data_IF_099156314824
#
_entry.id   IF_099156314824
#
_cell.length_a   1.000
_cell.length_b   1.000
_cell.length_c   1.000
_cell.angle_alpha   90.00
_cell.angle_beta   90.00
_cell.angle_gamma   90.00
#
_symmetry.space_group_name_H-M   'P 1'
#
loop_
_entity.id
_entity.type
_entity.pdbx_description
1 polymer ?
#
# COMPACT_ATOMS: atom_id res chain seq x y z
N UNK A 1 16.53 0.63 -2.31
CA UNK A 1 14.75 0.68 -1.88
C UNK A 1 14.40 -0.74 -1.83
N UNK A 2 13.74 -1.35 -0.86
CA UNK A 2 13.02 -2.28 -0.48
C UNK A 2 11.69 -2.20 -0.63
N UNK A 3 11.64 -3.56 -1.60
CA UNK A 3 9.91 -2.57 -2.57
C UNK A 3 8.88 -3.70 -1.02
N UNK A 4 7.92 -3.10 -0.87
CA UNK A 4 6.69 -3.58 0.10
C UNK A 4 6.57 -5.11 0.03
N UNK A 5 6.56 -5.89 0.79
CA UNK A 5 5.89 -7.20 0.83
C UNK A 5 4.59 -6.85 0.37
N UNK A 6 4.21 -7.55 -0.25
CA UNK A 6 2.37 -7.66 -0.25
C UNK A 6 1.94 -8.15 1.37
N UNK A 7 1.55 -7.25 2.06
CA UNK A 7 1.65 -8.17 3.58
C UNK A 7 0.28 -8.04 3.56
N UNK A 8 0.25 -9.75 3.52
CA UNK A 8 -1.20 -9.90 3.96
C UNK A 8 -1.18 -11.22 5.40
N UNK A 9 -2.20 -11.08 6.34
CA UNK A 9 -2.03 -12.53 6.82
C UNK A 9 -1.54 -13.73 5.94
N UNK A 10 -1.01 -14.45 6.78
CA UNK A 10 0.09 -15.76 5.83
C UNK A 10 1.66 -14.96 5.44
N UNK A 11 1.53 -13.89 5.20
CA UNK A 11 3.27 -13.62 4.80
C UNK A 11 4.33 -14.55 5.44
N UNK A 12 5.28 -14.59 5.29
CA UNK A 12 6.51 -15.02 5.88
C UNK A 12 7.47 -13.61 5.49
N UNK A 13 8.10 -13.44 6.40
CA UNK A 13 9.04 -12.55 6.72
C UNK A 13 10.26 -13.01 7.39
N UNK A 14 11.35 -12.39 6.77
CA UNK A 14 12.36 -12.62 7.91
C UNK A 14 12.62 -11.71 7.77
N UNK A 15 13.28 -11.28 9.27
CA UNK A 15 13.21 -10.37 10.05
C UNK A 15 15.11 -10.55 11.00
N UNK A 16 16.23 -9.91 10.75
CA UNK A 16 17.26 -10.38 11.10
C UNK A 16 17.52 -12.22 11.53
N UNK A 17 17.08 -12.35 10.21
CA UNK A 17 17.91 -14.26 10.12
C UNK A 17 16.78 -14.82 10.33
N UNK A 18 16.03 -14.64 11.40
CA UNK A 18 14.28 -14.99 11.88
C UNK A 18 13.60 -14.76 11.04
N UNK A 19 13.14 -16.34 10.96
CA UNK A 19 11.80 -16.08 9.99
C UNK A 19 10.22 -16.13 10.81
N UNK A 20 9.36 -15.25 10.53
CA UNK A 20 8.25 -14.85 11.06
C UNK A 20 7.52 -14.78 10.43
N UNK A 21 5.76 -15.20 10.64
CA UNK A 21 4.66 -15.16 9.51
C UNK A 21 3.72 -14.80 9.95
N UNK A 22 3.12 -13.04 9.39
CA UNK A 22 2.00 -12.22 9.04
C UNK A 22 0.83 -12.86 9.93
N UNK A 23 1.11 -13.04 10.85
CA UNK A 23 -0.23 -13.60 11.71
C UNK A 23 -1.47 -13.13 11.28
N UNK A 24 -1.54 -11.72 11.79
CA UNK A 24 -2.86 -10.45 11.48
C UNK A 24 -2.10 -9.00 11.09
N UNK A 25 -2.49 -8.41 10.23
CA UNK A 25 -2.31 -7.22 9.90
C UNK A 25 -3.32 -6.23 10.15
N UNK A 26 -2.92 -5.14 10.47
CA UNK A 26 -4.14 -4.18 11.29
C UNK A 26 -3.76 -3.13 10.61
N UNK A 27 -3.75 -2.85 9.85
CA UNK A 27 -3.65 -1.72 8.74
C UNK A 27 -4.79 -0.55 9.16
N UNK A 28 -5.58 -0.03 10.03
CA UNK A 28 -5.99 1.17 10.17
C UNK A 28 -5.44 1.69 11.31
N UNK A 29 -4.47 0.87 12.67
CA UNK A 29 -3.74 1.62 13.24
C UNK A 29 -2.48 1.16 12.66
N UNK A 30 -2.02 0.84 11.95
CA UNK A 30 -0.36 0.80 10.91
C UNK A 30 0.45 -0.40 12.11
N UNK A 31 -0.51 -1.54 12.59
CA UNK A 31 0.06 -2.75 12.80
C UNK A 31 0.57 -3.66 12.33
N UNK A 32 0.96 -4.89 13.01
CA UNK A 32 1.45 -5.98 12.48
C UNK A 32 1.59 -6.96 13.93
N UNK A 33 0.74 -7.82 13.43
CA UNK A 33 1.19 -9.52 14.44
C UNK A 33 2.02 -10.48 13.93
N UNK A 34 3.25 -10.49 14.60
CA UNK A 34 3.90 -11.56 13.84
C UNK A 34 4.14 -12.91 15.18
N UNK A 35 4.10 -14.09 14.26
CA UNK A 35 4.50 -15.34 14.93
C UNK A 35 5.30 -16.14 14.48
N UNK A 36 6.58 -16.45 15.20
CA UNK A 36 7.80 -17.25 15.00
C UNK A 36 7.50 -18.53 14.77
N UNK A 37 8.63 -19.11 14.71
CA UNK A 37 8.35 -20.91 14.68
C UNK A 37 8.05 -21.80 16.04
N UNK A 38 8.53 -21.08 17.19
CA UNK A 38 8.91 -21.41 18.57
C UNK A 38 6.90 -20.92 19.44
N UNK A 39 6.28 -20.41 18.20
CA UNK A 39 4.64 -20.08 19.08
C UNK A 39 5.12 -18.47 19.20
N UNK A 40 5.92 -17.55 19.71
CA UNK A 40 6.53 -16.44 19.97
C UNK A 40 5.58 -15.61 18.86
N UNK A 41 4.72 -14.66 19.81
CA UNK A 41 3.94 -13.72 19.21
C UNK A 41 4.73 -12.13 19.10
N UNK A 42 4.75 -11.30 18.27
CA UNK A 42 5.39 -9.84 18.59
C UNK A 42 4.46 -8.93 17.76
N UNK A 43 4.06 -7.65 18.33
CA UNK A 43 3.50 -6.96 17.58
C UNK A 43 4.08 -6.15 17.35
N UNK A 44 4.74 -5.61 15.95
CA UNK A 44 5.39 -4.72 15.40
C UNK A 44 4.36 -3.27 15.13
N UNK A 45 5.13 -2.41 14.13
CA UNK A 45 4.31 -1.48 13.54
C UNK A 45 4.99 -1.62 11.75
N UNK A 46 3.47 -1.48 11.02
CA UNK A 46 4.32 -1.48 9.25
C UNK A 46 5.43 -0.36 9.07
N UNK A 47 5.07 0.29 9.90
CA UNK A 47 5.99 1.71 9.43
C UNK A 47 7.65 1.36 10.03
N UNK A 48 8.09 0.83 10.82
CA UNK A 48 8.70 -0.67 11.45
C UNK A 48 8.96 -1.51 10.88
N UNK A 49 8.58 -2.16 9.87
CA UNK A 49 8.87 -2.96 8.66
C UNK A 49 9.40 -2.63 8.01
N UNK A 50 9.04 -1.66 6.99
CA UNK A 50 9.12 -0.88 6.07
C UNK A 50 10.53 -0.19 6.25
N UNK A 51 11.12 0.49 7.63
CA UNK A 51 12.33 0.87 7.71
C UNK A 51 13.27 -0.22 8.19
N UNK A 52 12.90 -1.11 8.98
CA UNK A 52 13.84 -2.19 9.03
C UNK A 52 15.21 -2.72 8.11
N UNK A 53 16.43 -2.73 7.68
CA UNK A 53 17.15 -2.77 7.16
C UNK A 53 17.41 -3.99 6.89
N UNK A 54 16.39 -5.41 7.40
CA UNK A 54 17.11 -7.13 7.43
C UNK A 54 15.17 -7.02 7.20
N UNK A 55 14.54 -6.34 7.06
CA UNK A 55 13.36 -7.07 6.65
C UNK A 55 13.13 -7.14 5.27
N UNK A 56 13.20 -8.72 5.03
CA UNK A 56 12.87 -8.93 3.50
C UNK A 56 11.87 -10.29 3.57
N UNK A 57 11.30 -10.60 2.69
CA UNK A 57 9.65 -11.68 2.11
C UNK A 57 10.86 -12.62 2.36
N UNK A 58 10.25 -14.01 2.99
CA UNK A 58 10.81 -14.89 2.83
C UNK A 58 9.85 -15.53 2.03
N UNK A 59 11.05 -16.54 1.05
CA UNK A 59 10.32 -17.23 0.52
C UNK A 59 10.00 -18.42 0.49
N UNK A 60 8.35 -17.69 0.13
CA UNK A 60 7.17 -18.88 0.58
C UNK A 60 7.85 -20.39 -0.19
N UNK A 61 7.93 -21.17 1.01
CA UNK A 61 8.40 -22.28 1.16
C UNK A 61 6.62 -22.91 1.21
N UNK A 62 5.69 -22.61 0.10
CA UNK A 62 4.76 -23.69 -0.03
C UNK A 62 5.05 -25.04 -0.45
N UNK A 63 4.77 -26.09 0.42
CA UNK A 63 4.89 -27.04 -0.76
C UNK A 63 3.87 -27.50 -1.81
N UNK A 64 4.79 -27.60 -2.74
CA UNK A 64 4.86 -27.82 -4.32
C UNK A 64 3.45 -28.23 -4.66
N UNK A 65 2.45 -27.13 -5.10
CA UNK A 65 1.26 -27.69 -5.94
C UNK A 65 0.74 -27.22 -6.70
N UNK A 66 1.19 -26.06 -7.64
CA UNK A 66 1.16 -25.55 -9.12
C UNK A 66 2.33 -25.20 -10.01
N UNK A 67 2.49 -25.48 -10.82
CA UNK A 67 4.19 -24.77 -11.43
C UNK A 67 3.81 -23.28 -11.75
N UNK A 68 4.17 -22.53 -11.02
CA UNK A 68 4.32 -21.03 -11.00
C UNK A 68 5.41 -20.87 -12.03
N UNK A 69 4.79 -20.51 -13.34
CA UNK A 69 6.23 -20.28 -14.46
C UNK A 69 6.38 -18.90 -13.99
N UNK A 70 7.93 -18.66 -14.03
CA UNK A 70 8.29 -17.54 -13.65
C UNK A 70 7.57 -16.10 -14.10
N UNK A 71 7.05 -15.44 -13.62
CA UNK A 71 6.15 -14.30 -13.89
C UNK A 71 6.94 -13.13 -14.16
N UNK A 72 6.81 -13.16 -16.15
CA UNK A 72 7.71 -12.05 -16.55
C UNK A 72 7.72 -10.79 -15.74
N UNK A 73 8.33 -9.69 -15.69
CA UNK A 73 7.84 -9.05 -15.00
C UNK A 73 6.92 -7.77 -16.38
N UNK A 74 5.76 -7.43 -16.19
CA UNK A 74 4.96 -6.52 -16.91
C UNK A 74 5.87 -5.12 -17.38
N UNK A 75 6.00 -5.36 -18.51
CA UNK A 75 6.59 -4.41 -19.62
C UNK A 75 5.76 -3.28 -20.06
N UNK A 76 6.14 -2.57 -20.62
CA UNK A 76 5.29 -1.43 -21.12
C UNK A 76 4.46 -1.86 -22.47
N UNK A 77 5.42 -3.44 -23.07
CA UNK A 77 4.92 -3.83 -24.32
C UNK A 77 4.08 -4.97 -24.23
N UNK A 78 3.41 -4.88 -22.86
CA UNK A 78 2.36 -6.00 -22.54
C UNK A 78 1.10 -5.41 -22.59
N UNK A 79 1.26 -3.77 -22.46
CA UNK A 79 -0.10 -2.99 -22.64
C UNK A 79 -0.94 -3.28 -23.66
N UNK A 80 -1.93 -2.70 -23.93
CA UNK A 80 -3.10 -2.86 -25.04
C UNK A 80 -2.89 -1.65 -25.21
N UNK A 81 -3.61 -0.95 -26.29
CA UNK A 81 -3.31 0.02 -26.68
C UNK A 81 -4.42 1.40 -26.00
N UNK A 82 -5.28 0.79 -25.23
CA UNK A 82 -6.15 1.06 -24.54
C UNK A 82 -5.70 1.53 -23.04
N UNK A 83 -4.35 0.41 -22.36
CA UNK A 83 -4.15 0.87 -21.38
C UNK A 83 -2.98 2.03 -21.80
N UNK A 84 -2.32 1.95 -22.79
CA UNK A 84 -0.93 2.73 -22.97
C UNK A 84 -1.96 3.90 -22.60
N UNK A 85 -2.87 4.74 -23.68
CA UNK A 85 -3.37 5.77 -23.43
C UNK A 85 -4.06 5.85 -21.88
N UNK A 86 -5.17 4.99 -21.17
CA UNK A 86 -5.02 5.48 -20.06
C UNK A 86 -3.61 5.87 -19.03
N UNK A 87 -2.74 5.10 -19.45
CA UNK A 87 -1.84 5.43 -18.35
C UNK A 87 -0.87 6.73 -18.87
N UNK A 88 -1.05 7.36 -20.08
CA UNK A 88 -0.69 8.09 -20.28
C UNK A 88 -1.76 9.52 -19.74
N UNK A 89 -2.59 9.29 -19.73
CA UNK A 89 -3.84 10.48 -19.38
C UNK A 89 -3.30 10.53 -18.36
N UNK A 90 -3.50 9.49 -16.82
CA UNK A 90 -3.47 9.30 -15.41
C UNK A 90 -1.91 10.41 -15.27
N UNK A 91 -0.71 9.80 -16.21
CA UNK A 91 0.23 10.34 -15.98
C UNK A 91 0.40 11.66 -16.20
N UNK A 92 -0.29 12.41 -17.13
CA UNK A 92 -0.68 13.86 -17.38
C UNK A 92 -1.15 14.55 -16.90
N UNK A 93 -2.00 13.69 -15.53
CA UNK A 93 -3.04 14.24 -14.77
C UNK A 93 -1.93 14.69 -13.45
N UNK A 94 -1.04 13.52 -13.28
CA UNK A 94 -0.46 13.93 -12.33
C UNK A 94 1.01 14.69 -12.42
N UNK A 95 1.51 15.11 -13.36
CA UNK A 95 2.23 15.87 -13.87
C UNK A 95 1.46 17.19 -13.60
N UNK A 96 0.51 17.50 -14.14
CA UNK A 96 -0.34 19.04 -14.08
C UNK A 96 -0.13 19.10 -12.75
N UNK A 97 -0.66 18.18 -11.88
CA UNK A 97 -1.54 18.51 -10.34
C UNK A 97 0.24 19.36 -9.52
N UNK A 98 1.13 18.34 -10.21
CA UNK A 98 2.46 18.73 -9.29
C UNK A 98 2.92 19.91 -9.74
N UNK A 99 3.12 20.22 -10.93
CA UNK A 99 4.01 21.19 -11.79
C UNK A 99 2.82 22.56 -12.35
N UNK A 100 1.68 22.01 -13.01
CA UNK A 100 0.71 22.82 -13.28
C UNK A 100 0.56 22.86 -14.97
N UNK A 101 1.50 21.87 -15.43
CA UNK A 101 1.73 20.84 -16.72
C UNK A 101 1.66 19.87 -17.31
N UNK A 102 0.82 19.57 -17.97
CA UNK A 102 0.63 18.37 -18.51
C UNK A 102 1.36 17.45 -19.07
N UNK A 103 2.27 18.72 -19.63
CA UNK A 103 4.25 17.92 -20.39
C UNK A 103 4.85 17.95 -19.26
N UNK A 104 4.57 18.48 -18.15
CA UNK A 104 5.98 18.94 -17.24
C UNK A 104 6.82 19.74 -17.66
N UNK A 105 6.61 20.37 -18.87
CA UNK A 105 8.11 21.50 -19.24
C UNK A 105 7.28 22.51 -20.00
N UNK A 106 7.23 24.05 -19.07
CA UNK A 106 7.13 25.13 -19.84
C UNK A 106 7.31 25.27 -21.44
N UNK A 107 8.28 24.84 -21.82
CA UNK A 107 8.49 24.22 -23.79
C UNK A 107 7.57 23.33 -24.43
N UNK A 108 6.88 23.16 -24.13
CA UNK A 108 5.46 22.77 -24.39
C UNK A 108 4.10 23.10 -23.89
N UNK A 109 4.41 23.80 -22.84
CA UNK A 109 2.87 24.33 -22.40
C UNK A 109 1.91 24.10 -23.38
N UNK A 110 0.70 24.30 -23.21
CA UNK A 110 -0.77 24.35 -23.35
C UNK A 110 -1.17 25.28 -23.27
N UNK A 111 -1.90 25.82 -24.05
CA UNK A 111 -2.90 27.22 -23.92
C UNK A 111 -3.39 27.10 -22.15
N UNK A 112 -2.69 28.08 -21.37
CA UNK A 112 -3.44 28.38 -20.16
C UNK A 112 -2.68 27.34 -18.80
N UNK A 113 -1.29 27.16 -19.55
CA UNK A 113 -0.23 26.47 -18.43
C UNK A 113 0.40 27.57 -18.57
N UNK A 114 1.55 27.34 -16.91
CA UNK A 114 0.85 26.41 -15.92
C UNK A 114 -0.66 26.60 -15.26
N UNK A 115 -1.43 25.43 -14.84
CA UNK A 115 -2.22 25.70 -14.22
C UNK A 115 -2.12 25.49 -12.61
N UNK A 116 -2.73 26.54 -11.97
CA UNK A 116 -2.41 26.73 -10.36
C UNK A 116 -2.42 25.73 -9.57
N UNK A 117 -1.43 25.04 -8.80
CA UNK A 117 -1.55 24.23 -8.21
C UNK A 117 -2.75 23.42 -7.60
N UNK A 118 -2.68 22.79 -7.55
CA UNK A 118 -3.84 21.48 -6.80
C UNK A 118 -3.73 21.73 -5.11
N UNK A 119 -4.74 22.76 -4.12
CA UNK A 119 -4.75 22.80 -3.13
C UNK A 119 -5.86 21.86 -2.35
N UNK A 120 -5.28 21.02 -1.86
CA UNK A 120 -6.28 20.30 -1.26
C UNK A 120 -7.05 20.72 0.28
N UNK A 121 -6.49 21.85 0.44
CA UNK A 121 -7.28 22.38 1.65
C UNK A 121 -8.49 23.60 1.30
N UNK A 122 -8.49 23.93 -0.23
CA UNK A 122 -9.36 24.51 -0.83
C UNK A 122 -10.14 24.04 -1.65
N UNK A 123 -9.33 22.52 -2.37
CA UNK A 123 -10.37 21.67 -3.05
C UNK A 123 -11.32 20.76 -2.50
N UNK A 124 -12.89 21.20 -1.47
CA UNK A 124 -13.38 20.35 -0.62
C UNK A 124 -13.79 19.75 -2.11
N UNK A 125 -13.70 18.17 -2.41
CA UNK A 125 -14.35 17.39 -3.26
C UNK A 125 -15.71 16.74 -2.50
N UNK A 126 -15.53 16.96 -1.04
CA UNK A 126 -16.77 16.32 -0.65
C UNK A 126 -17.30 17.49 0.27
N UNK A 127 -18.36 18.08 0.01
CA UNK A 127 -19.21 19.22 1.28
C UNK A 127 -19.46 17.91 2.61
N UNK A 128 -18.89 17.95 3.43
CA UNK A 128 -19.53 17.09 4.54
C UNK A 128 -19.78 18.19 5.75
N UNK A 129 -21.32 18.47 5.75
CA UNK A 129 -21.46 19.14 6.98
C UNK A 129 -21.40 18.40 8.10
N UNK A 130 -20.57 19.11 9.49
CA UNK A 130 -20.27 19.15 10.72
C UNK A 130 -19.87 17.26 11.29
N UNK A 131 -18.59 17.83 10.99
CA UNK A 131 -18.25 16.52 12.19
C UNK A 131 -18.39 16.89 13.44
N UNK A 132 -18.80 16.52 14.40
CA UNK A 132 -19.05 16.02 15.72
C UNK A 132 -17.84 14.93 16.24
N UNK A 133 -17.23 15.12 17.01
CA UNK A 133 -16.46 14.62 17.18
C UNK A 133 -16.69 13.27 18.34
N UNK A 134 -16.38 12.50 18.14
CA UNK A 134 -16.44 10.97 18.91
C UNK A 134 -15.47 10.81 20.40
N UNK A 135 -15.76 10.83 21.16
CA UNK A 135 -14.83 10.53 22.25
C UNK A 135 -14.54 9.10 22.57
N UNK A 136 -13.11 9.20 23.01
CA UNK A 136 -12.56 8.01 22.93
C UNK A 136 -12.24 7.32 24.47
N UNK A 137 -13.63 6.83 25.14
CA UNK A 137 -13.35 6.10 26.69
C UNK A 137 -14.70 5.08 26.51
N UNK A 138 -14.48 3.68 26.04
CA UNK A 138 -14.39 2.21 26.81
C UNK A 138 -14.36 1.57 25.03
N UNK A 139 -12.89 0.35 25.28
CA UNK A 139 -13.52 -0.78 24.92
C UNK A 139 -12.33 -1.61 25.27
N UNK A 140 -12.75 -2.20 26.86
CA UNK A 140 -12.10 -3.29 27.25
C UNK A 140 -12.84 -4.11 27.56
N UNK A 141 -12.72 -4.89 26.71
CA UNK A 141 -13.12 -6.37 26.80
C UNK A 141 -14.52 -6.90 26.29
N UNK A 142 -14.25 -7.28 24.62
CA UNK A 142 -15.42 -8.35 24.00
C UNK A 142 -14.79 -9.35 22.82
N UNK A 143 -14.16 -10.78 23.29
CA UNK A 143 -14.11 -11.58 21.97
C UNK A 143 -15.64 -11.62 21.42
N UNK A 144 -15.19 -11.64 20.25
CA UNK A 144 -16.46 -12.45 19.11
C UNK A 144 -15.88 -13.94 19.23
N UNK A 145 -16.78 -15.00 20.52
CA UNK A 145 -16.86 -15.45 19.39
C UNK A 145 -18.40 -15.56 18.53
N UNK A 146 -18.35 -17.03 17.12
CA UNK A 146 -19.35 -17.03 16.05
C UNK A 146 -18.63 -16.60 14.73
N UNK A 147 -18.13 -17.76 14.40
CA UNK A 147 -18.05 -17.63 12.96
C UNK A 147 -19.76 -18.49 13.29
N UNK A 148 -20.60 -18.11 12.00
CA UNK A 148 -21.62 -19.56 11.35
C UNK A 148 -22.20 -18.62 10.32
N UNK A 149 -22.15 -19.40 9.28
CA UNK A 149 -22.09 -19.22 7.68
C UNK A 149 -22.13 -17.95 7.10
#
# INVERSE_FOLDING_TARGET
>A
MTSLPDLAPGTALRINSVEWTAEEVLPQVGQVVLSGGDGERQTRSIRWLMHHPHCRPAKSGHPSGRREGAQQPVTTRDLTEDQVKRARLRAAHVLEAETGYRSRHPSRALPGEPRPAYDPDRTTVTGVAGRRPLSWRHWAGRRPSCWAW
#
